data_IF_975049106072
#
_entry.id   IF_975049106072
#
_cell.length_a   1.000
_cell.length_b   1.000
_cell.length_c   1.000
_cell.angle_alpha   90.00
_cell.angle_beta   90.00
_cell.angle_gamma   90.00
#
_symmetry.space_group_name_H-M   'P 1'
#
loop_
_entity.id
_entity.type
_entity.pdbx_description
1 polymer ?
#
# COMPACT_ATOMS: atom_id res chain seq x y z
N UNK A 1 41.08 -3.73 31.12
CA UNK A 1 40.66 -2.19 31.54
C UNK A 1 41.07 -1.73 30.54
N UNK A 2 39.83 -0.98 29.89
CA UNK A 2 39.89 0.14 28.85
C UNK A 2 40.80 0.92 28.87
N UNK A 3 41.89 1.15 28.24
CA UNK A 3 42.73 2.61 28.01
C UNK A 3 42.57 3.64 26.98
N UNK A 4 42.06 4.66 26.98
CA UNK A 4 41.64 5.76 26.40
C UNK A 4 43.33 6.86 25.86
N UNK A 5 42.87 7.75 24.27
CA UNK A 5 43.98 8.40 24.44
C UNK A 5 44.37 9.37 25.36
N UNK A 6 45.62 9.62 25.91
CA UNK A 6 45.81 10.95 26.93
C UNK A 6 45.65 12.56 26.69
N UNK A 7 44.98 12.56 25.15
CA UNK A 7 44.76 14.15 24.98
C UNK A 7 42.91 14.24 25.53
N UNK A 8 43.08 15.33 26.42
CA UNK A 8 42.21 16.24 27.66
C UNK A 8 41.18 15.69 27.23
N UNK A 9 41.09 15.90 25.84
CA UNK A 9 38.87 15.56 25.23
C UNK A 9 38.91 14.23 25.10
N UNK A 10 39.94 13.26 25.08
CA UNK A 10 39.52 11.87 24.91
C UNK A 10 39.09 11.77 26.68
N UNK A 11 40.18 11.84 27.46
CA UNK A 11 39.89 11.82 28.99
C UNK A 11 38.15 12.01 29.54
N UNK A 12 38.20 13.35 29.14
CA UNK A 12 36.38 13.80 29.27
C UNK A 12 35.70 13.16 28.84
N UNK A 13 35.42 12.46 27.83
CA UNK A 13 34.56 11.72 26.96
C UNK A 13 35.08 10.50 28.20
N UNK A 14 36.04 10.05 28.22
CA UNK A 14 36.24 8.11 29.42
C UNK A 14 35.56 8.35 30.54
N UNK A 15 35.44 9.99 31.00
CA UNK A 15 34.77 10.05 32.36
C UNK A 15 33.69 10.08 32.08
N UNK A 16 32.54 10.16 31.29
CA UNK A 16 31.47 10.03 30.72
C UNK A 16 30.74 8.76 30.27
N UNK A 17 31.47 8.12 29.73
CA UNK A 17 30.96 6.92 28.60
C UNK A 17 31.47 5.58 29.60
N UNK A 18 32.38 5.70 30.13
CA UNK A 18 33.44 4.19 30.90
C UNK A 18 32.05 3.62 31.88
N UNK A 19 31.44 4.67 32.37
CA UNK A 19 30.16 3.81 34.01
C UNK A 19 29.12 3.02 32.72
N UNK A 20 29.07 3.99 32.02
CA UNK A 20 27.96 3.53 30.66
C UNK A 20 28.05 2.20 30.31
N UNK A 21 29.40 2.43 29.64
CA UNK A 21 29.75 0.58 29.25
C UNK A 21 30.04 -0.35 29.89
N UNK A 22 30.26 -0.48 31.78
CA UNK A 22 30.19 -1.29 32.25
C UNK A 22 29.10 -1.51 32.60
N UNK A 23 27.78 -0.65 33.06
CA UNK A 23 26.62 -1.26 33.24
C UNK A 23 25.66 -1.76 31.86
N UNK A 24 26.04 -1.33 30.96
CA UNK A 24 25.37 -2.22 29.56
C UNK A 24 26.37 -3.55 29.38
N UNK A 25 27.37 -3.70 29.91
CA UNK A 25 28.08 -5.00 29.27
C UNK A 25 27.40 -6.02 29.79
N UNK A 26 27.04 -6.05 31.09
CA UNK A 26 26.53 -7.23 31.95
C UNK A 26 24.82 -7.86 31.44
N UNK A 27 24.61 -6.73 30.86
CA UNK A 27 22.61 -7.02 30.15
C UNK A 27 23.09 -7.46 29.03
N UNK A 28 24.21 -7.08 28.20
CA UNK A 28 24.59 -7.56 27.13
C UNK A 28 24.99 -8.81 26.82
N UNK A 29 25.64 -9.76 27.91
CA UNK A 29 26.34 -11.35 27.97
C UNK A 29 24.68 -11.59 28.29
N UNK A 30 23.74 -11.38 29.32
CA UNK A 30 22.52 -12.04 28.93
C UNK A 30 21.56 -11.84 27.82
N UNK A 31 21.63 -10.60 26.63
CA UNK A 31 20.87 -10.84 25.62
C UNK A 31 21.86 -11.47 24.34
N UNK A 32 22.98 -12.23 23.85
CA UNK A 32 23.99 -12.45 23.15
C UNK A 32 24.17 -14.14 23.48
N UNK A 33 23.67 -14.21 24.67
CA UNK A 33 23.89 -15.78 24.81
C UNK A 33 25.91 -15.64 24.48
N UNK A 34 26.75 -14.95 24.85
CA UNK A 34 28.15 -14.82 24.81
C UNK A 34 28.75 -13.40 25.48
N UNK A 35 29.61 -13.81 26.44
CA UNK A 35 30.32 -13.04 27.07
C UNK A 35 30.93 -11.88 25.98
N UNK A 36 30.57 -10.82 26.23
CA UNK A 36 30.90 -9.56 25.41
C UNK A 36 32.56 -9.45 25.34
N UNK A 37 33.69 -9.01 24.99
CA UNK A 37 34.84 -9.15 24.88
C UNK A 37 34.98 -7.80 24.60
N UNK A 38 35.69 -6.84 25.80
CA UNK A 38 35.54 -5.25 25.51
C UNK A 38 37.05 -5.12 24.98
N UNK A 39 37.74 -4.03 23.83
CA UNK A 39 38.36 -3.30 23.36
C UNK A 39 39.74 -3.27 24.22
N UNK A 40 40.65 -3.89 24.64
CA UNK A 40 41.75 -3.27 25.58
C UNK A 40 42.38 -2.12 25.63
N UNK A 41 42.45 -1.58 24.49
CA UNK A 41 42.74 0.21 24.19
C UNK A 41 41.85 0.92 22.87
N UNK A 42 41.94 1.87 23.64
CA UNK A 42 40.70 2.54 22.18
C UNK A 42 41.81 3.72 22.08
N UNK A 43 42.02 4.01 20.64
CA UNK A 43 42.83 4.47 19.81
C UNK A 43 42.72 6.09 18.96
N UNK A 44 42.99 6.83 18.49
CA UNK A 44 42.29 7.80 17.01
C UNK A 44 42.11 7.45 16.13
N UNK A 45 41.23 7.20 15.29
CA UNK A 45 41.44 7.03 13.77
C UNK A 45 41.45 8.15 12.85
N UNK A 46 41.19 7.33 11.66
CA UNK A 46 41.93 8.40 10.62
C UNK A 46 40.54 9.60 10.29
N UNK A 47 40.41 10.38 10.06
CA UNK A 47 39.44 12.11 9.80
C UNK A 47 38.48 11.48 8.57
N UNK A 48 38.84 10.53 7.41
CA UNK A 48 37.96 10.05 6.55
C UNK A 48 37.63 8.68 6.89
N UNK A 49 37.30 8.15 8.18
CA UNK A 49 37.46 7.07 8.65
C UNK A 49 36.06 6.69 8.40
N UNK A 50 35.31 5.01 8.72
CA UNK A 50 34.47 5.20 9.79
C UNK A 50 34.63 5.57 10.94
N UNK A 51 33.08 5.01 11.51
CA UNK A 51 32.69 5.98 13.08
C UNK A 51 33.44 4.85 14.30
N UNK A 52 34.06 3.75 13.88
CA UNK A 52 34.53 2.81 14.59
C UNK A 52 35.24 1.84 13.75
N UNK A 53 36.47 1.10 13.88
CA UNK A 53 37.02 -0.04 13.57
C UNK A 53 37.78 -0.84 14.58
N UNK A 54 37.61 -1.79 14.79
CA UNK A 54 38.58 -2.78 16.07
C UNK A 54 39.20 -3.47 14.89
N UNK A 55 40.65 -3.76 15.22
CA UNK A 55 41.97 -4.33 14.84
C UNK A 55 42.17 -5.28 16.39
N UNK A 56 42.10 -5.90 16.23
CA UNK A 56 42.46 -7.53 17.42
C UNK A 56 41.68 -6.70 18.67
N UNK A 57 42.64 -6.36 19.42
CA UNK A 57 42.52 -5.72 21.09
C UNK A 57 41.91 -4.25 21.28
N UNK A 58 42.61 -3.52 19.84
CA UNK A 58 42.22 -1.83 20.13
C UNK A 58 41.28 -1.86 19.60
N UNK A 59 40.88 -0.64 19.52
CA UNK A 59 39.50 0.25 18.98
C UNK A 59 39.96 1.22 18.43
N UNK A 60 39.64 1.89 17.41
CA UNK A 60 40.29 3.00 16.65
C UNK A 60 38.90 3.60 16.58
N UNK A 61 38.67 4.86 17.00
CA UNK A 61 37.45 5.37 16.98
C UNK A 61 37.41 6.82 16.06
N UNK A 62 36.80 7.37 15.53
CA UNK A 62 36.42 9.01 14.79
C UNK A 62 37.20 9.90 15.75
N UNK A 63 37.71 10.68 15.35
CA UNK A 63 38.47 11.92 15.95
C UNK A 63 37.21 13.09 16.36
N UNK A 64 36.03 13.03 15.56
CA UNK A 64 34.78 13.70 16.02
C UNK A 64 34.77 13.62 17.17
N UNK A 65 34.27 12.16 17.28
CA UNK A 65 33.34 11.64 18.82
C UNK A 65 34.21 12.96 19.64
N UNK A 66 35.31 12.74 20.27
CA UNK A 66 36.42 13.57 21.29
C UNK A 66 35.86 14.85 21.12
N UNK A 67 35.65 15.74 19.67
CA UNK A 67 35.08 17.14 19.32
C UNK A 67 34.50 17.76 20.50
N UNK A 68 34.62 18.91 20.82
CA UNK A 68 33.80 19.85 21.81
C UNK A 68 32.13 19.77 21.57
N UNK A 69 31.62 19.59 20.67
CA UNK A 69 30.42 19.24 19.95
C UNK A 69 29.22 18.29 20.92
N UNK A 70 28.09 18.94 20.93
CA UNK A 70 27.39 18.14 21.60
C UNK A 70 26.46 17.14 20.53
N UNK A 71 26.97 17.26 19.40
CA UNK A 71 26.23 16.00 17.87
C UNK A 71 27.54 15.39 17.72
N UNK A 72 27.15 14.16 17.05
CA UNK A 72 28.18 13.51 15.94
C UNK A 72 28.47 14.26 14.53
N UNK A 73 29.31 15.04 14.16
CA UNK A 73 29.38 15.85 12.44
C UNK A 73 28.98 15.23 11.85
N UNK A 74 29.19 13.90 11.62
CA UNK A 74 28.39 13.00 10.53
C UNK A 74 26.70 12.72 10.59
N UNK A 75 26.51 13.29 11.45
CA UNK A 75 24.75 13.87 11.78
C UNK A 75 24.12 15.14 11.20
N UNK A 76 25.25 15.68 10.61
CA UNK A 76 24.73 17.48 10.51
C UNK A 76 23.82 17.45 9.63
N UNK A 77 23.31 16.58 8.31
CA UNK A 77 22.60 16.56 7.48
C UNK A 77 21.16 16.12 8.44
N UNK A 78 20.83 15.20 9.25
CA UNK A 78 19.89 15.19 10.22
C UNK A 78 19.61 16.08 10.88
N UNK A 79 20.72 16.62 11.44
CA UNK A 79 20.50 18.19 12.39
C UNK A 79 19.57 19.41 11.60
N UNK A 80 20.18 19.57 10.61
CA UNK A 80 19.64 20.74 8.96
C UNK A 80 18.39 19.89 9.11
N UNK A 81 18.15 18.84 8.95
CA UNK A 81 17.14 18.20 8.68
C UNK A 81 15.82 18.59 9.62
N UNK A 82 16.33 19.14 10.78
CA UNK A 82 15.36 19.16 11.78
C UNK A 82 15.42 18.27 12.67
N UNK A 83 15.81 16.57 12.41
CA UNK A 83 15.80 15.82 13.09
C UNK A 83 16.70 15.30 14.66
N UNK A 84 17.07 16.59 15.27
CA UNK A 84 17.54 16.62 16.25
C UNK A 84 17.51 15.05 17.32
N UNK A 85 16.44 15.12 17.41
CA UNK A 85 16.23 13.67 18.89
C UNK A 85 16.63 12.29 18.14
N UNK A 86 16.67 12.20 16.55
CA UNK A 86 17.11 10.78 16.28
C UNK A 86 18.56 11.27 16.09
N UNK A 87 19.48 12.38 15.73
CA UNK A 87 20.82 12.04 15.42
C UNK A 87 21.44 12.11 16.89
N UNK A 88 22.16 11.39 16.74
CA UNK A 88 23.38 10.67 18.27
C UNK A 88 23.60 12.04 18.77
N UNK A 89 24.11 11.93 20.09
CA UNK A 89 25.14 12.86 20.53
C UNK A 89 26.68 12.45 20.58
N UNK A 90 27.42 12.82 20.81
CA UNK A 90 29.11 12.12 20.76
C UNK A 90 29.58 10.89 21.80
N UNK A 91 28.11 11.05 22.89
CA UNK A 91 28.32 10.20 24.00
C UNK A 91 27.70 8.98 23.62
N UNK A 92 26.21 8.91 23.71
CA UNK A 92 25.58 7.67 22.38
C UNK A 92 26.18 7.19 21.28
N UNK A 93 26.86 7.87 20.56
CA UNK A 93 27.43 7.67 19.30
C UNK A 93 28.65 6.53 20.45
N UNK A 94 29.62 7.07 21.02
CA UNK A 94 30.90 6.47 21.53
C UNK A 94 30.60 5.03 22.43
N UNK A 95 29.28 5.48 23.23
CA UNK A 95 29.17 3.76 23.96
C UNK A 95 28.42 3.37 22.91
N UNK A 96 27.53 3.20 21.81
CA UNK A 96 26.96 2.42 21.06
C UNK A 96 28.30 1.65 20.35
N UNK A 97 28.90 2.34 19.87
CA UNK A 97 30.14 1.44 19.26
C UNK A 97 31.11 0.77 19.44
N UNK A 98 31.77 1.30 21.34
CA UNK A 98 31.98 0.43 22.10
C UNK A 98 31.59 -0.75 22.48
N UNK A 99 30.52 -0.88 22.71
CA UNK A 99 29.41 -2.15 22.92
C UNK A 99 29.20 -2.72 22.24
N UNK A 100 29.01 -2.42 20.63
CA UNK A 100 28.96 -3.19 19.29
C UNK A 100 30.09 -3.99 19.43
N UNK A 101 30.90 -3.11 19.40
CA UNK A 101 32.30 -4.01 19.03
C UNK A 101 33.11 -4.44 20.03
N UNK A 102 32.24 -4.86 21.42
CA UNK A 102 32.56 -5.73 22.29
C UNK A 102 31.68 -7.26 22.22
N UNK A 103 30.59 -6.65 21.58
CA UNK A 103 29.78 -7.87 20.90
C UNK A 103 30.21 -8.47 19.84
N UNK A 104 30.58 -8.12 18.75
CA UNK A 104 31.37 -8.21 17.46
C UNK A 104 32.68 -8.82 18.23
N UNK A 105 33.32 -8.40 19.33
CA UNK A 105 34.80 -9.68 19.91
C UNK A 105 34.70 -11.11 20.25
N UNK A 106 33.33 -11.42 20.52
CA UNK A 106 32.79 -12.91 21.64
C UNK A 106 32.50 -13.24 20.17
N UNK A 107 31.63 -12.65 19.15
CA UNK A 107 30.87 -13.51 17.94
C UNK A 107 32.66 -13.87 17.25
N UNK A 108 33.48 -13.57 17.21
CA UNK A 108 35.00 -14.13 16.43
C UNK A 108 34.76 -15.06 15.63
N UNK A 109 33.95 -15.29 14.54
CA UNK A 109 33.73 -16.16 13.42
C UNK A 109 33.86 -14.80 12.53
N UNK A 110 34.78 -14.11 11.70
CA UNK A 110 34.93 -13.49 10.45
C UNK A 110 34.52 -13.72 9.49
N UNK A 111 33.10 -13.24 9.15
CA UNK A 111 32.48 -13.78 8.03
C UNK A 111 33.48 -13.81 6.90
N UNK A 112 33.25 -14.68 6.12
CA UNK A 112 33.73 -14.89 4.81
C UNK A 112 32.87 -14.54 4.04
N UNK A 113 31.83 -13.67 3.69
CA UNK A 113 30.56 -12.93 3.25
C UNK A 113 30.41 -11.58 3.76
N UNK A 114 30.69 -10.47 2.53
CA UNK A 114 30.04 -8.89 3.23
C UNK A 114 29.01 -9.16 4.01
N UNK A 115 27.92 -10.22 3.13
CA UNK A 115 26.41 -10.13 3.60
C UNK A 115 26.43 -10.49 5.25
N UNK A 116 26.74 -11.18 5.26
CA UNK A 116 26.92 -12.07 7.01
C UNK A 116 27.97 -11.25 7.89
N UNK A 117 28.67 -10.27 7.22
CA UNK A 117 29.67 -9.17 8.16
C UNK A 117 28.47 -7.67 8.40
N UNK A 118 27.64 -7.84 7.34
CA UNK A 118 26.96 -6.78 7.47
C UNK A 118 25.66 -7.24 8.45
N UNK A 119 25.13 -8.53 8.48
CA UNK A 119 24.19 -8.97 9.74
C UNK A 119 24.62 -8.86 11.06
N UNK A 120 25.96 -9.63 10.87
CA UNK A 120 26.30 -9.64 12.82
C UNK A 120 26.83 -7.99 12.89
N UNK A 121 27.04 -7.36 12.19
CA UNK A 121 27.22 -5.90 12.63
C UNK A 121 25.93 -5.34 13.11
N UNK A 122 24.91 -5.77 12.57
CA UNK A 122 23.48 -5.07 12.92
C UNK A 122 22.93 -5.68 13.98
N UNK A 123 23.01 -6.86 14.15
CA UNK A 123 22.67 -8.08 15.72
C UNK A 123 23.40 -7.20 16.65
N UNK A 124 24.73 -7.40 16.62
CA UNK A 124 25.82 -6.32 18.01
C UNK A 124 25.02 -5.15 17.84
N UNK A 125 24.66 -4.04 17.01
CA UNK A 125 24.13 -3.06 17.40
C UNK A 125 22.53 -3.06 18.17
N UNK A 126 21.65 -3.98 17.18
CA UNK A 126 20.82 -4.40 18.69
C UNK A 126 20.89 -4.74 19.50
N UNK A 127 21.59 -5.35 19.69
CA UNK A 127 21.99 -6.08 21.28
C UNK A 127 21.77 -4.86 22.26
N UNK A 128 23.09 -4.15 21.67
CA UNK A 128 23.18 -2.56 22.41
C UNK A 128 22.18 -2.03 22.57
N UNK A 129 21.12 -1.38 21.43
CA UNK A 129 19.64 -0.95 22.20
C UNK A 129 19.03 -1.69 22.76
N UNK A 130 18.68 -3.10 22.93
CA UNK A 130 18.08 -3.89 24.04
C UNK A 130 18.70 -3.85 25.31
N UNK A 131 19.82 -3.50 25.46
CA UNK A 131 21.12 -3.52 26.33
C UNK A 131 20.44 -2.29 27.14
N UNK A 132 20.46 -0.77 26.51
CA UNK A 132 19.56 0.07 26.96
C UNK A 132 19.30 0.92 25.49
N UNK A 133 18.27 1.63 25.91
CA UNK A 133 17.24 1.83 24.67
C UNK A 133 17.15 2.76 24.71
N UNK A 134 17.90 4.01 25.47
CA UNK A 134 18.29 5.36 25.76
C UNK A 134 19.70 5.86 24.57
N UNK A 135 20.06 5.01 24.17
CA UNK A 135 21.42 5.04 23.19
C UNK A 135 20.83 4.84 21.98
N UNK A 136 19.23 4.56 21.17
CA UNK A 136 18.41 5.14 20.22
C UNK A 136 19.54 4.59 19.09
N UNK A 137 21.03 3.43 19.22
CA UNK A 137 22.40 3.20 18.07
C UNK A 137 21.65 3.12 16.52
N UNK A 138 20.74 2.40 16.81
CA UNK A 138 19.96 1.52 15.25
C UNK A 138 19.49 2.90 14.76
N UNK A 139 18.88 3.45 15.11
CA UNK A 139 17.65 4.69 14.67
C UNK A 139 18.08 5.69 13.62
N UNK A 140 19.29 6.31 13.70
CA UNK A 140 20.24 7.05 12.44
C UNK A 140 20.01 5.92 11.13
N UNK A 141 20.66 4.60 11.22
CA UNK A 141 20.65 4.03 10.20
C UNK A 141 19.25 3.49 9.68
N UNK A 142 17.96 3.42 10.31
CA UNK A 142 16.85 3.58 9.82
C UNK A 142 16.25 4.64 9.32
N UNK A 143 16.05 5.81 9.48
CA UNK A 143 16.54 6.50 9.07
C UNK A 143 16.75 6.97 7.54
N UNK A 144 18.14 6.66 7.27
CA UNK A 144 19.08 6.42 5.98
C UNK A 144 18.18 5.54 4.84
N UNK A 145 17.79 4.32 5.68
CA UNK A 145 16.94 3.29 4.30
C UNK A 145 15.85 4.10 4.16
N UNK A 146 15.09 5.18 4.57
CA UNK A 146 14.23 6.01 4.46
C UNK A 146 14.55 6.87 3.09
N UNK A 147 15.38 7.42 3.87
CA UNK A 147 16.22 8.51 2.47
C UNK A 147 17.60 8.50 1.71
N UNK A 148 17.23 6.88 1.50
CA UNK A 148 18.64 6.07 0.68
C UNK A 148 18.43 4.49 0.59
N UNK A 149 17.21 4.60 -0.18
CA UNK A 149 16.33 3.01 -0.09
C UNK A 149 16.95 2.33 -1.16
N UNK A 150 17.85 2.94 -2.64
CA UNK A 150 18.25 2.22 -3.66
C UNK A 150 20.04 1.64 -2.87
N UNK A 151 20.39 2.27 -2.01
CA UNK A 151 21.83 1.98 -1.62
C UNK A 151 21.76 1.07 0.11
N UNK A 152 20.67 0.95 0.73
CA UNK A 152 20.12 0.97 2.14
C UNK A 152 21.27 0.08 2.66
N UNK A 153 20.58 -1.14 2.36
CA UNK A 153 21.03 -2.51 3.03
C UNK A 153 22.09 -2.97 3.30
N UNK A 154 22.94 -2.66 2.15
CA UNK A 154 24.77 -2.94 2.35
C UNK A 154 25.54 -1.97 3.26
N UNK A 155 24.72 -0.49 2.17
CA UNK A 155 25.97 0.26 3.23
C UNK A 155 25.46 0.67 4.38
N UNK A 156 24.63 0.17 5.40
CA UNK A 156 23.87 0.44 6.57
C UNK A 156 23.44 -0.82 7.15
N UNK A 157 24.33 -1.61 7.48
CA UNK A 157 24.04 -3.06 8.10
C UNK A 157 22.94 -2.69 9.76
N UNK A 158 23.25 -1.96 10.31
CA UNK A 158 22.38 -1.19 11.04
C UNK A 158 21.06 -1.77 11.29
N UNK A 159 20.64 -1.20 9.72
CA UNK A 159 19.02 -0.82 9.01
C UNK A 159 18.35 -2.08 9.08
N UNK A 160 19.10 -3.09 8.44
CA UNK A 160 18.53 -4.17 8.07
C UNK A 160 18.21 -5.48 9.30
N UNK A 161 18.83 -5.11 10.73
CA UNK A 161 18.23 -5.40 11.49
C UNK A 161 17.53 -4.69 11.95
N UNK A 162 16.84 -3.94 12.07
CA UNK A 162 15.85 -2.54 12.30
C UNK A 162 14.64 -3.71 11.37
N UNK A 163 14.87 -3.44 10.21
CA UNK A 163 13.95 -4.43 9.33
C UNK A 163 13.11 -5.60 10.20
N UNK A 164 14.61 -6.58 10.37
CA UNK A 164 13.79 -7.71 11.05
C UNK A 164 13.50 -7.80 11.95
N UNK A 165 13.58 -7.04 12.85
CA UNK A 165 12.72 -6.58 14.22
C UNK A 165 11.36 -6.17 13.68
N UNK A 166 11.21 -5.46 12.65
CA UNK A 166 9.51 -4.88 12.88
C UNK A 166 9.29 -5.73 11.50
N UNK A 167 9.90 -6.95 11.31
CA UNK A 167 9.20 -8.59 11.26
C UNK A 167 8.95 -9.49 12.09
N UNK A 168 9.76 -9.09 13.38
CA UNK A 168 9.83 -10.72 14.14
C UNK A 168 10.65 -11.81 13.80
N UNK A 169 12.10 -10.97 13.31
CA UNK A 169 12.65 -12.18 12.59
C UNK A 169 14.23 -11.82 13.59
N UNK A 170 14.27 -12.23 15.25
CA UNK A 170 15.52 -11.47 15.60
C UNK A 170 16.49 -12.70 15.90
N UNK A 171 16.48 -14.03 15.21
CA UNK A 171 17.57 -14.45 16.19
C UNK A 171 18.85 -14.77 14.71
N UNK A 172 20.04 -14.92 15.74
CA UNK A 172 21.40 -14.75 15.39
C UNK A 172 21.20 -15.38 13.78
N UNK A 173 20.94 -16.27 13.58
CA UNK A 173 21.40 -17.27 12.45
C UNK A 173 20.54 -17.70 10.86
N UNK A 174 19.48 -15.94 11.19
CA UNK A 174 18.32 -16.26 10.62
C UNK A 174 19.29 -15.29 8.72
N UNK A 175 18.69 -15.98 7.60
CA UNK A 175 18.95 -15.39 6.49
C UNK A 175 18.57 -13.90 6.06
N UNK A 176 19.27 -13.24 5.08
CA UNK A 176 18.98 -11.93 5.26
C UNK A 176 17.62 -11.26 4.90
N UNK A 177 16.72 -11.06 5.83
CA UNK A 177 15.09 -11.20 5.51
C UNK A 177 14.95 -10.00 4.12
N UNK A 178 14.34 -11.48 3.26
CA UNK A 178 14.35 -10.46 1.75
C UNK A 178 12.93 -10.25 1.82
N UNK A 179 12.89 -8.80 1.74
CA UNK A 179 12.14 -8.23 2.08
C UNK A 179 10.77 -8.31 0.83
N UNK A 180 9.67 -9.02 1.01
CA UNK A 180 8.72 -8.88 -0.01
C UNK A 180 7.90 -7.68 0.02
N UNK A 181 7.13 -7.13 -0.72
CA UNK A 181 6.42 -6.41 -1.13
C UNK A 181 5.48 -5.50 0.10
N UNK A 182 4.83 -6.49 0.55
CA UNK A 182 3.49 -5.94 1.69
C UNK A 182 4.43 -6.10 2.85
N UNK A 183 5.59 -5.96 3.33
CA UNK A 183 6.39 -6.06 4.24
C UNK A 183 6.71 -4.76 4.17
N UNK A 184 7.26 -4.22 3.04
CA UNK A 184 7.72 -3.14 2.87
C UNK A 184 7.31 -2.01 2.62
N UNK A 185 5.60 -2.13 2.56
CA UNK A 185 4.66 -1.24 2.35
C UNK A 185 4.18 -1.35 3.32
N UNK A 186 4.09 -2.34 4.65
CA UNK A 186 3.60 -2.06 5.96
C UNK A 186 4.78 -1.43 7.11
N UNK A 187 5.97 -1.87 6.38
CA UNK A 187 7.33 -1.12 7.22
C UNK A 187 7.00 0.38 7.12
N UNK A 188 6.85 0.77 5.70
CA UNK A 188 7.23 2.28 5.82
C UNK A 188 5.86 3.07 6.14
N UNK A 189 4.80 2.58 6.51
CA UNK A 189 3.78 2.95 7.31
C UNK A 189 3.82 2.69 8.87
N UNK A 190 4.41 1.76 9.43
CA UNK A 190 4.82 1.92 10.75
C UNK A 190 5.77 2.63 11.43
N UNK A 191 6.75 3.31 10.49
CA UNK A 191 7.50 3.91 10.99
C UNK A 191 6.93 5.66 10.59
N UNK A 192 6.17 5.89 9.78
CA UNK A 192 5.30 7.21 9.96
C UNK A 192 4.13 6.90 10.83
N UNK A 193 4.09 6.27 11.51
CA UNK A 193 3.00 5.65 12.11
C UNK A 193 3.57 6.87 13.45
N UNK A 194 1.92 8.15 13.28
CA UNK A 194 2.72 9.05 14.95
C UNK A 194 2.31 8.38 16.21
N UNK A 195 1.42 7.39 16.16
CA UNK A 195 0.84 6.82 17.18
C UNK A 195 1.69 5.41 18.49
N UNK A 196 2.20 4.80 17.28
CA UNK A 196 2.75 3.71 17.41
C UNK A 196 4.13 3.28 16.90
N UNK A 197 4.62 4.58 15.66
CA UNK A 197 5.76 3.87 15.59
C UNK A 197 6.81 4.79 15.50
N UNK A 198 8.13 4.97 15.13
CA UNK A 198 9.33 5.70 15.50
C UNK A 198 8.89 7.02 14.85
N UNK A 199 7.88 7.54 14.44
CA UNK A 199 7.79 8.32 14.32
C UNK A 199 6.59 9.32 15.01
N UNK A 200 6.28 8.97 15.98
CA UNK A 200 5.47 8.65 17.65
C UNK A 200 6.27 9.38 18.44
N UNK A 201 7.76 9.43 18.15
CA UNK A 201 8.93 9.87 19.45
C UNK A 201 9.51 11.47 18.26
N UNK A 202 8.79 11.51 17.52
CA UNK A 202 9.47 12.71 16.41
C UNK A 202 8.78 14.10 16.64
N UNK A 203 9.71 15.36 17.03
CA UNK A 203 8.97 16.62 17.51
C UNK A 203 8.05 17.32 16.51
N UNK A 204 8.34 16.64 15.20
CA UNK A 204 7.56 17.23 14.13
C UNK A 204 7.30 15.81 13.14
N UNK A 205 5.82 15.63 13.09
CA UNK A 205 5.49 14.87 11.86
C UNK A 205 6.29 14.48 10.63
N UNK A 206 6.92 13.79 10.45
CA UNK A 206 7.65 13.23 9.10
C UNK A 206 6.75 13.24 8.43
N UNK A 207 5.90 14.39 7.66
CA UNK A 207 4.72 14.31 6.28
C UNK A 207 5.20 13.07 5.60
N UNK A 208 4.07 11.98 5.22
CA UNK A 208 4.65 11.22 4.32
C UNK A 208 4.91 11.56 2.77
N UNK A 209 5.62 11.24 2.10
CA UNK A 209 6.25 11.55 0.89
C UNK A 209 4.29 12.11 -0.25
N UNK A 210 4.67 13.29 -0.49
CA UNK A 210 3.01 13.89 -1.18
C UNK A 210 3.05 13.26 -2.18
N UNK A 211 1.41 12.95 -1.70
CA UNK A 211 1.19 11.88 -3.51
C UNK A 211 1.00 12.72 -4.47
N UNK A 212 2.01 11.78 -5.71
CA UNK A 212 1.63 12.59 -6.96
C UNK A 212 0.75 13.02 -7.46
N UNK A 213 0.08 13.33 -8.41
CA UNK A 213 -1.25 13.69 -9.19
C UNK A 213 -1.42 12.19 -9.75
N UNK A 214 -2.66 11.88 -10.29
CA UNK A 214 -2.75 10.65 -11.04
C UNK A 214 -1.63 10.60 -12.36
N UNK A 215 -1.13 9.68 -13.33
CA UNK A 215 -0.78 9.63 -14.17
C UNK A 215 -0.72 7.99 -14.67
N UNK A 216 -1.03 7.89 -15.86
CA UNK A 216 -1.31 6.69 -16.87
C UNK A 216 0.15 6.01 -17.30
N UNK A 217 1.19 6.67 -16.69
CA UNK A 217 2.42 6.03 -16.79
C UNK A 217 3.55 6.57 -16.14
N UNK A 218 3.89 6.15 -15.83
CA UNK A 218 5.30 6.25 -14.39
C UNK A 218 6.41 5.13 -14.83
N UNK A 219 7.89 5.90 -14.46
CA UNK A 219 8.89 5.31 -13.93
C UNK A 219 8.83 5.02 -12.32
N UNK A 220 9.30 3.76 -11.88
CA UNK A 220 10.22 3.36 -10.60
C UNK A 220 11.35 2.84 -10.89
N UNK A 221 11.99 3.48 -9.46
CA UNK A 221 13.62 3.13 -9.46
C UNK A 221 13.40 1.76 -8.87
N UNK A 222 14.40 0.70 -9.27
CA UNK A 222 14.55 -0.85 -8.04
C UNK A 222 14.61 -0.31 -6.88
N UNK A 223 13.66 -1.01 -6.08
CA UNK A 223 13.45 -1.00 -4.48
C UNK A 223 12.70 0.17 -4.09
N UNK A 224 12.03 0.67 -4.77
CA UNK A 224 11.06 1.87 -5.09
C UNK A 224 9.34 2.31 -4.28
N UNK A 225 8.91 3.20 -3.91
CA UNK A 225 7.31 3.18 -3.74
C UNK A 225 7.10 4.98 -4.37
N UNK A 226 6.02 4.81 -5.06
CA UNK A 226 5.20 5.92 -5.31
C UNK A 226 4.15 6.05 -4.90
N UNK A 227 3.25 6.87 -4.39
CA UNK A 227 2.23 6.94 -3.94
C UNK A 227 1.80 7.94 -5.05
N UNK A 228 0.46 7.38 -5.46
CA UNK A 228 -0.27 8.53 -6.77
C UNK A 228 -1.41 8.69 -6.12
N UNK A 229 -1.88 10.12 -5.82
CA UNK A 229 -3.33 10.13 -5.35
C UNK A 229 -4.47 10.26 -6.53
N UNK A 230 -5.20 8.77 -6.58
CA UNK A 230 -6.13 8.91 -7.53
C UNK A 230 -7.36 9.59 -7.23
N UNK A 231 -7.71 10.90 -7.96
CA UNK A 231 -8.89 11.06 -7.48
C UNK A 231 -10.38 10.45 -8.16
N UNK A 232 -11.23 11.12 -7.91
CA UNK A 232 -12.66 10.21 -8.34
C UNK A 232 -13.09 10.14 -9.55
N UNK A 233 -12.41 9.06 -10.34
CA UNK A 233 -12.27 9.03 -11.97
C UNK A 233 -13.60 7.75 -11.24
N UNK A 234 -14.62 7.72 -12.13
CA UNK A 234 -15.66 6.66 -12.02
C UNK A 234 -15.26 5.88 -13.41
N UNK A 235 -14.03 4.91 -13.54
CA UNK A 235 -13.73 3.64 -14.46
C UNK A 235 -14.46 2.54 -13.53
N UNK A 236 -15.66 2.02 -14.76
CA UNK A 236 -16.50 1.11 -14.74
C UNK A 236 -15.50 -0.65 -14.78
N UNK A 237 -14.28 -0.35 -15.52
CA UNK A 237 -13.69 -1.17 -15.08
C UNK A 237 -12.51 -0.85 -14.67
N UNK A 238 -11.93 -2.38 -13.72
CA UNK A 238 -10.42 -2.52 -13.34
C UNK A 238 -8.90 -2.03 -13.64
N UNK A 239 -8.28 -1.29 -13.40
CA UNK A 239 -6.78 -1.01 -14.17
C UNK A 239 -5.83 -2.32 -13.94
N UNK A 240 -5.08 -2.83 -15.33
CA UNK A 240 -4.59 -3.14 -15.27
C UNK A 240 -3.36 -2.43 -15.29
N UNK A 241 -2.25 -3.07 -14.37
CA UNK A 241 -0.59 -2.57 -14.41
C UNK A 241 0.14 -3.34 -15.14
N UNK A 242 0.59 -2.70 -15.80
CA UNK A 242 2.31 -3.53 -16.90
C UNK A 242 3.35 -2.99 -16.30
N UNK A 243 4.02 -3.72 -15.94
CA UNK A 243 5.24 -3.20 -15.18
C UNK A 243 5.82 -4.04 -13.97
N UNK A 244 7.07 -4.32 -13.81
CA UNK A 244 7.26 -4.95 -12.57
C UNK A 244 6.88 -3.80 -11.53
N UNK A 245 5.82 -4.35 -11.07
CA UNK A 245 5.31 -3.06 -9.86
C UNK A 245 3.93 -4.02 -9.27
N UNK A 246 3.88 -3.34 -8.11
CA UNK A 246 2.56 -3.79 -7.64
C UNK A 246 1.85 -2.61 -6.77
N UNK A 247 0.41 -2.40 -6.92
CA UNK A 247 -0.59 -3.64 -7.00
C UNK A 247 -0.35 -3.68 -8.84
N UNK A 248 -0.68 -5.04 -9.31
CA UNK A 248 -0.49 -5.38 -10.91
C UNK A 248 -1.93 -5.08 -10.95
N UNK A 249 -2.95 -4.99 -10.55
CA UNK A 249 -4.31 -4.64 -10.48
C UNK A 249 -5.27 -3.55 -9.80
N UNK A 250 -5.79 -2.79 -9.89
CA UNK A 250 -6.36 -1.74 -9.22
C UNK A 250 -8.29 -1.77 -9.54
N UNK A 251 -8.61 -1.79 -8.37
CA UNK A 251 -10.28 -1.89 -8.17
C UNK A 251 -10.53 -0.62 -8.25
N UNK A 252 -11.57 -0.03 -9.40
CA UNK A 252 -12.01 0.90 -9.22
C UNK A 252 -13.18 1.87 -8.06
N UNK A 253 -12.96 3.03 -7.46
CA UNK A 253 -13.66 3.50 -6.02
C UNK A 253 -14.48 4.91 -6.40
N UNK A 254 -15.28 4.85 -5.46
CA UNK A 254 -16.25 5.99 -5.58
C UNK A 254 -15.17 7.39 -4.81
N UNK A 255 -14.03 6.84 -4.15
CA UNK A 255 -13.82 8.07 -3.39
C UNK A 255 -12.24 8.43 -3.69
N UNK A 256 -11.88 10.20 -3.48
CA UNK A 256 -10.28 9.68 -3.35
C UNK A 256 -9.23 8.77 -2.81
N UNK A 257 -8.83 7.90 -3.47
CA UNK A 257 -7.36 7.16 -2.72
C UNK A 257 -5.98 7.65 -3.25
N UNK A 258 -5.24 7.74 -2.05
CA UNK A 258 -4.00 7.23 -2.25
C UNK A 258 -3.33 5.97 -2.70
N UNK A 259 -2.94 5.47 -3.88
CA UNK A 259 -2.22 4.16 -4.11
C UNK A 259 -0.65 4.24 -4.50
N UNK A 260 -0.62 3.18 -3.27
CA UNK A 260 0.72 3.36 -3.19
C UNK A 260 1.46 2.31 -4.25
N UNK A 261 2.03 2.64 -5.28
CA UNK A 261 2.62 1.43 -5.87
C UNK A 261 4.33 1.19 -5.84
N UNK A 262 4.36 -0.03 -5.81
CA UNK A 262 5.81 -0.13 -4.91
C UNK A 262 6.59 -1.54 -6.17
N UNK A 263 8.06 -1.49 -6.16
CA UNK A 263 8.44 -2.00 -7.04
C UNK A 263 9.86 -2.85 -6.37
N UNK A 264 10.23 -4.02 -6.65
CA UNK A 264 11.54 -4.68 -6.31
C UNK A 264 12.93 -4.40 -7.55
N UNK A 265 12.06 -4.43 -8.64
CA UNK A 265 13.07 -4.38 -9.60
C UNK A 265 13.88 -3.44 -10.45
N UNK A 266 12.47 -2.14 -10.19
CA UNK A 266 12.24 -1.21 -11.06
C UNK A 266 11.88 -1.26 -12.31
N UNK A 267 11.44 -0.21 -12.90
CA UNK A 267 11.33 0.07 -14.47
C UNK A 267 10.12 1.20 -14.81
N UNK A 268 9.51 0.93 -16.15
CA UNK A 268 8.75 1.67 -16.54
C UNK A 268 7.15 0.70 -16.12
N UNK A 269 5.85 1.76 -15.45
CA UNK A 269 4.96 0.99 -15.33
C UNK A 269 4.04 2.00 -15.90
N UNK A 270 2.85 1.05 -16.67
CA UNK A 270 1.65 1.77 -17.30
C UNK A 270 0.17 1.20 -16.82
N UNK A 271 -0.91 2.11 -16.56
CA UNK A 271 -1.47 2.02 -16.25
C UNK A 271 -2.71 1.38 -17.31
N UNK A 272 -3.10 0.70 -17.28
CA UNK A 272 -4.23 0.42 -18.70
C UNK A 272 -5.91 0.24 -18.09
N UNK A 273 -6.28 0.22 -18.94
CA UNK A 273 -8.13 -0.45 -18.81
C UNK A 273 -7.98 -1.92 -19.19
N UNK A 274 -8.61 -2.36 -18.18
CA UNK A 274 -8.64 -3.70 -18.33
C UNK A 274 -10.08 -4.31 -19.20
N UNK A 275 -9.81 -5.16 -19.67
CA UNK A 275 -10.49 -5.62 -21.01
C UNK A 275 -12.28 -6.45 -20.57
N UNK A 276 -11.84 -7.27 -19.10
CA UNK A 276 -12.83 -7.94 -18.17
C UNK A 276 -14.26 -6.79 -17.89
N UNK A 277 -15.39 -7.90 -17.88
CA UNK A 277 -16.48 -6.80 -17.03
C UNK A 277 -17.45 -7.16 -18.51
N UNK A 278 -18.49 -6.92 -17.99
CA UNK A 278 -19.81 -6.68 -18.75
C UNK A 278 -19.97 -5.72 -19.34
N UNK A 279 -19.28 -4.73 -20.72
CA UNK A 279 -18.73 -3.77 -21.29
C UNK A 279 -19.73 -3.91 -22.47
N UNK A 280 -20.53 -3.34 -22.85
CA UNK A 280 -21.14 -3.27 -24.19
C UNK A 280 -22.74 -2.79 -24.36
N UNK A 281 -23.59 -2.87 -25.47
CA UNK A 281 -24.12 -2.47 -25.62
C UNK A 281 -25.85 -4.14 -25.22
N UNK A 282 -26.19 -4.04 -24.51
CA UNK A 282 -27.28 -5.30 -24.12
C UNK A 282 -28.50 -4.99 -24.09
N UNK A 283 -29.31 -5.86 -25.12
CA UNK A 283 -31.07 -5.71 -25.14
C UNK A 283 -31.73 -6.78 -24.22
N UNK A 284 -32.41 -6.18 -22.99
CA UNK A 284 -33.32 -7.37 -22.08
C UNK A 284 -33.72 -8.04 -22.83
N UNK A 285 -33.66 -9.35 -23.01
CA UNK A 285 -34.75 -10.01 -23.06
C UNK A 285 -35.82 -10.64 -22.37
N UNK A 286 -35.66 -11.10 -20.88
CA UNK A 286 -36.34 -11.19 -20.05
C UNK A 286 -35.76 -11.10 -18.61
N UNK A 287 -36.62 -10.75 -17.78
CA UNK A 287 -36.49 -10.63 -16.23
C UNK A 287 -37.44 -11.41 -15.63
N UNK A 288 -36.45 -11.55 -13.82
CA UNK A 288 -38.02 -11.99 -12.96
C UNK A 288 -37.37 -11.73 -11.70
N UNK A 289 -38.36 -11.51 -10.58
CA UNK A 289 -38.14 -11.77 -9.31
C UNK A 289 -39.31 -12.60 -8.71
N UNK A 290 -38.90 -13.04 -7.38
CA UNK A 290 -39.73 -14.29 -6.61
C UNK A 290 -40.45 -15.71 -7.20
N UNK A 291 -39.63 -16.05 -8.42
CA UNK A 291 -39.62 -16.98 -9.48
C UNK A 291 -40.88 -16.45 -10.23
N UNK A 292 -40.85 -15.56 -10.59
CA UNK A 292 -42.37 -15.06 -11.39
C UNK A 292 -41.04 -14.18 -12.89
N UNK A 293 -41.20 -14.87 -13.87
CA UNK A 293 -40.62 -14.16 -15.24
C UNK A 293 -41.35 -13.31 -15.97
N UNK A 294 -41.09 -12.31 -16.69
CA UNK A 294 -41.78 -10.98 -17.18
C UNK A 294 -40.95 -11.18 -18.20
N UNK A 295 -41.54 -10.62 -19.18
CA UNK A 295 -40.78 -10.44 -20.63
C UNK A 295 -40.84 -8.78 -20.89
N UNK A 296 -39.71 -8.82 -21.42
CA UNK A 296 -39.19 -6.99 -21.55
C UNK A 296 -38.85 -6.87 -23.12
N UNK A 297 -39.39 -5.89 -23.88
CA UNK A 297 -38.98 -5.44 -25.39
C UNK A 297 -38.59 -3.95 -25.39
N UNK A 298 -38.06 -3.88 -26.27
CA UNK A 298 -37.28 -2.13 -26.27
C UNK A 298 -36.58 -1.99 -25.22
N UNK A 299 -35.84 -2.82 -24.84
CA UNK A 299 -35.03 -2.01 -23.65
C UNK A 299 -33.68 -2.29 -23.53
N UNK A 300 -32.41 -1.86 -23.46
CA UNK A 300 -31.06 -1.47 -23.86
C UNK A 300 -30.36 -1.46 -22.77
N UNK A 301 -29.40 -1.57 -21.91
CA UNK A 301 -28.56 -1.34 -21.26
C UNK A 301 -26.96 -1.35 -22.04
N UNK A 302 -26.40 -0.37 -21.83
CA UNK A 302 -25.33 0.06 -22.09
C UNK A 302 -24.49 0.48 -21.35
N UNK A 303 -23.45 -0.45 -21.15
CA UNK A 303 -22.15 -0.39 -20.21
C UNK A 303 -20.87 0.14 -20.72
N UNK A 304 -20.50 1.18 -20.79
CA UNK A 304 -19.27 1.89 -20.96
C UNK A 304 -17.98 1.35 -20.31
N UNK A 305 -16.43 1.52 -20.67
CA UNK A 305 -15.24 1.07 -20.15
C UNK A 305 -14.91 2.09 -18.89
N UNK A 306 -15.08 3.68 -19.29
CA UNK A 306 -15.24 4.57 -18.33
C UNK A 306 -16.07 4.69 -17.12
N UNK A 307 -17.15 3.46 -16.85
CA UNK A 307 -18.33 3.69 -15.79
C UNK A 307 -19.54 4.35 -16.20
N UNK A 308 -19.68 4.73 -17.59
CA UNK A 308 -21.48 5.31 -17.19
C UNK A 308 -21.93 3.91 -17.84
N UNK A 309 -23.15 3.83 -17.36
CA UNK A 309 -24.28 2.80 -17.33
C UNK A 309 -25.52 3.96 -18.33
N UNK A 310 -26.09 3.21 -19.37
CA UNK A 310 -27.47 3.85 -19.93
C UNK A 310 -28.41 2.71 -20.02
N UNK A 311 -30.10 3.61 -19.83
CA UNK A 311 -30.66 2.32 -19.72
C UNK A 311 -31.92 3.25 -20.50
N UNK A 312 -31.91 2.44 -22.04
CA UNK A 312 -32.65 3.29 -22.94
C UNK A 312 -34.21 2.18 -23.27
N UNK A 313 -34.86 3.03 -23.33
CA UNK A 313 -36.16 2.24 -23.72
C UNK A 313 -36.92 2.91 -24.70
N UNK A 314 -36.93 1.90 -26.24
CA UNK A 314 -37.59 2.89 -27.19
C UNK A 314 -38.23 1.86 -27.91
N UNK A 315 -39.42 2.26 -27.67
CA UNK A 315 -40.93 1.79 -27.33
C UNK A 315 -40.82 0.33 -26.50
N UNK A 316 -40.74 0.77 -25.10
CA UNK A 316 -39.93 -0.16 -24.06
C UNK A 316 -41.14 -1.28 -23.35
N UNK A 317 -41.05 -2.06 -23.18
CA UNK A 317 -42.30 -2.95 -22.13
C UNK A 317 -41.52 -3.67 -21.39
N UNK A 318 -42.06 -3.80 -19.81
CA UNK A 318 -41.23 -4.43 -19.06
C UNK A 318 -42.42 -5.08 -17.74
N UNK A 319 -43.15 -6.09 -18.15
CA UNK A 319 -44.31 -6.66 -16.96
C UNK A 319 -44.51 -8.13 -17.12
N UNK A 320 -45.22 -8.67 -16.08
CA UNK A 320 -45.35 -10.26 -16.30
C UNK A 320 -45.98 -10.81 -17.13
N UNK A 321 -46.02 -11.76 -17.45
CA UNK A 321 -46.49 -13.31 -18.78
C UNK A 321 -47.68 -13.14 -18.39
N UNK A 322 -48.90 -12.59 -18.56
CA UNK A 322 -50.09 -12.03 -18.40
C UNK A 322 -50.71 -12.02 -19.56
N UNK A 323 -51.91 -12.52 -19.93
CA UNK A 323 -53.08 -11.77 -20.95
C UNK A 323 -53.18 -10.30 -21.22
N UNK A 324 -53.75 -10.11 -19.64
CA UNK A 324 -53.36 -8.56 -20.01
C UNK A 324 -53.07 -7.73 -20.31
N UNK A 325 -51.79 -7.95 -19.65
CA UNK A 325 -50.71 -7.11 -19.41
C UNK A 325 -49.94 -7.11 -20.75
N UNK A 326 -49.71 -8.64 -21.79
CA UNK A 326 -49.45 -8.36 -23.40
C UNK A 326 -50.26 -7.86 -24.09
N UNK A 327 -51.60 -7.64 -24.00
CA UNK A 327 -52.71 -6.92 -24.51
C UNK A 327 -52.33 -5.51 -24.48
N UNK A 328 -52.37 -5.69 -23.12
CA UNK A 328 -51.68 -3.46 -22.74
C UNK A 328 -50.37 -3.67 -23.53
N UNK A 329 -49.50 -4.32 -23.66
CA UNK A 329 -47.93 -4.25 -24.10
C UNK A 329 -48.31 -3.89 -26.03
N UNK A 330 -49.29 -4.63 -26.69
CA UNK A 330 -49.20 -4.02 -27.94
C UNK A 330 -49.97 -3.04 -28.10
N UNK A 331 -50.60 -2.33 -27.39
CA UNK A 331 -51.16 -1.12 -27.51
C UNK A 331 -50.42 -0.04 -26.97
N UNK A 332 -49.64 0.20 -26.29
CA UNK A 332 -48.83 1.18 -25.66
C UNK A 332 -46.82 0.94 -25.24
N UNK A 333 -46.08 1.69 -25.34
CA UNK A 333 -44.53 1.70 -25.18
C UNK A 333 -44.45 2.92 -24.68
N UNK A 334 -43.03 2.45 -23.62
CA UNK A 334 -42.56 3.66 -22.70
C UNK A 334 -41.34 4.00 -23.58
N UNK A 335 -41.01 5.30 -24.08
CA UNK A 335 -39.46 5.27 -24.24
C UNK A 335 -39.21 6.65 -23.28
N UNK A 336 -37.60 6.38 -23.25
CA UNK A 336 -37.08 7.54 -22.93
C UNK A 336 -35.41 6.84 -22.33
N UNK A 337 -34.65 7.86 -21.59
CA UNK A 337 -33.14 7.37 -21.00
C UNK A 337 -33.49 7.47 -19.70
N UNK A 338 -32.28 6.43 -18.86
CA UNK A 338 -31.96 6.90 -17.65
C UNK A 338 -30.64 6.64 -17.70
N UNK A 339 -29.73 7.62 -17.30
CA UNK A 339 -28.05 7.40 -17.14
C UNK A 339 -27.82 7.36 -15.86
N UNK A 340 -26.67 6.90 -15.60
CA UNK A 340 -25.96 6.46 -14.39
C UNK A 340 -24.99 6.30 -14.41
N UNK A 341 -24.14 5.29 -13.58
CA UNK A 341 -22.74 5.06 -13.15
C UNK A 341 -22.55 3.72 -13.17
N UNK A 342 -21.77 2.90 -13.14
CA UNK A 342 -21.40 1.17 -12.85
C UNK A 342 -20.17 1.34 -12.58
N UNK A 343 -19.60 0.24 -11.96
CA UNK A 343 -18.61 -0.25 -11.43
C UNK A 343 -18.08 -1.60 -10.96
N UNK A 344 -17.20 -2.64 -11.17
CA UNK A 344 -16.52 -3.38 -10.72
C UNK A 344 -16.18 -3.77 -9.61
N UNK A 345 -16.91 -4.82 -8.55
CA UNK A 345 -16.76 -4.66 -7.17
C UNK A 345 -16.11 -5.68 -6.52
N UNK A 346 -16.16 -6.54 -8.05
CA UNK A 346 -15.67 -8.51 -7.89
C UNK A 346 -15.58 -8.90 -8.95
N UNK A 347 -14.30 -9.67 -9.24
CA UNK A 347 -14.47 -10.44 -10.42
C UNK A 347 -14.25 -12.27 -10.32
N UNK A 348 -14.33 -12.86 -10.69
CA UNK A 348 -14.81 -14.64 -10.37
C UNK A 348 -13.04 -15.30 -11.32
N UNK A 349 -12.28 -16.06 -10.73
CA UNK A 349 -11.33 -16.05 -11.05
C UNK A 349 -11.19 -16.43 -13.36
N UNK A 350 -12.54 -17.37 -13.26
CA UNK A 350 -12.74 -16.70 -14.94
C UNK A 350 -12.79 -15.92 -15.89
N UNK A 351 -12.95 -14.66 -14.76
CA UNK A 351 -13.31 -13.34 -15.78
C UNK A 351 -14.26 -13.40 -16.11
N UNK A 352 -15.47 -14.16 -16.65
CA UNK A 352 -16.54 -14.38 -17.19
C UNK A 352 -17.95 -13.74 -16.16
N UNK A 353 -17.79 -14.24 -14.29
CA UNK A 353 -18.29 -13.24 -13.69
C UNK A 353 -17.90 -12.64 -12.69
N UNK A 354 -18.82 -11.85 -11.61
CA UNK A 354 -18.39 -11.14 -10.65
C UNK A 354 -19.66 -10.09 -9.85
N UNK A 355 -19.12 -9.59 -9.23
CA UNK A 355 -19.80 -8.67 -8.97
C UNK A 355 -19.78 -7.19 -9.53
N UNK A 356 -20.92 -6.10 -9.42
CA UNK A 356 -21.25 -4.90 -10.33
C UNK A 356 -22.12 -4.11 -9.22
N UNK A 357 -21.69 -2.58 -9.01
CA UNK A 357 -22.91 -1.77 -8.51
C UNK A 357 -22.84 -1.03 -9.57
N UNK A 358 -23.98 -0.39 -9.48
CA UNK A 358 -25.01 0.54 -10.68
C UNK A 358 -25.60 1.93 -10.02
N UNK A 359 -25.30 2.98 -10.05
CA UNK A 359 -26.26 3.95 -9.60
C UNK A 359 -26.99 5.32 -10.70
N UNK A 360 -27.76 5.56 -9.54
CA UNK A 360 -28.07 6.97 -10.70
C UNK A 360 -29.05 6.34 -11.95
N UNK A 361 -29.44 5.15 -12.43
CA UNK A 361 -30.05 4.89 -13.40
C UNK A 361 -31.86 5.24 -13.08
N UNK A 362 -32.12 6.30 -11.72
CA UNK A 362 -33.51 6.55 -11.84
C UNK A 362 -33.94 7.83 -12.42
N UNK A 363 -32.84 8.65 -12.63
CA UNK A 363 -32.96 10.34 -12.85
C UNK A 363 -33.63 10.51 -14.61
N UNK A 364 -33.95 9.55 -15.30
CA UNK A 364 -34.12 9.63 -16.50
C UNK A 364 -35.59 10.07 -16.79
N UNK A 365 -35.63 10.81 -17.91
CA UNK A 365 -37.21 11.35 -18.43
C UNK A 365 -37.58 10.57 -19.44
N UNK A 366 -38.95 10.08 -19.05
CA UNK A 366 -39.73 8.75 -20.04
C UNK A 366 -40.90 9.25 -20.45
N UNK A 367 -41.48 8.93 -21.48
CA UNK A 367 -42.58 9.03 -21.86
C UNK A 367 -43.60 7.89 -22.42
N UNK A 368 -44.78 7.72 -21.86
CA UNK A 368 -45.76 6.56 -22.74
C UNK A 368 -46.47 6.91 -23.99
N UNK A 369 -46.42 6.28 -24.99
CA UNK A 369 -47.28 6.15 -26.12
C UNK A 369 -48.45 5.12 -26.33
N UNK A 370 -48.72 5.36 -27.27
CA UNK A 370 -49.75 3.83 -28.08
C UNK A 370 -49.24 4.15 -29.42
N UNK A 371 -49.61 2.44 -29.27
CA UNK A 371 -48.99 1.73 -30.57
C UNK A 371 -50.00 2.00 -31.38
N UNK A 372 -49.56 2.45 -32.62
CA UNK A 372 -50.36 2.28 -33.67
C UNK A 372 -51.35 3.31 -34.74
N UNK A 373 -50.50 4.81 -33.87
CA UNK A 373 -50.70 5.79 -35.06
C UNK A 373 -51.40 6.74 -33.83
N UNK A 374 -51.75 6.41 -32.95
CA UNK A 374 -51.97 7.53 -31.81
C UNK A 374 -51.22 8.56 -31.20
N UNK A 375 -51.09 9.69 -31.63
CA UNK A 375 -49.95 10.66 -31.78
C UNK A 375 -50.17 11.55 -30.83
N UNK A 376 -50.00 10.95 -29.36
CA UNK A 376 -50.07 11.53 -28.26
C UNK A 376 -49.05 11.27 -27.23
N UNK A 377 -48.30 11.82 -26.79
CA UNK A 377 -46.67 10.98 -25.90
C UNK A 377 -47.04 11.76 -24.24
N UNK A 378 -47.59 11.14 -23.07
CA UNK A 378 -47.33 11.54 -22.14
C UNK A 378 -46.11 11.52 -21.29
N UNK A 379 -45.46 12.53 -20.20
CA UNK A 379 -44.84 11.82 -19.25
C UNK A 379 -45.28 10.79 -18.59
N UNK A 380 -44.17 10.06 -18.15
CA UNK A 380 -44.50 8.49 -17.51
C UNK A 380 -43.80 8.68 -16.07
N UNK A 381 -44.05 9.89 -15.33
CA UNK A 381 -43.27 10.22 -14.54
C UNK A 381 -44.37 9.09 -13.49
N UNK A 382 -45.33 9.58 -13.15
CA UNK A 382 -46.26 9.03 -11.58
C UNK A 382 -46.41 7.42 -12.16
N UNK A 383 -46.46 6.97 -13.52
CA UNK A 383 -46.34 5.38 -14.18
C UNK A 383 -45.12 5.10 -13.75
N UNK A 384 -44.11 5.33 -13.59
CA UNK A 384 -42.55 4.73 -13.46
C UNK A 384 -41.99 5.00 -11.91
N UNK A 385 -42.76 5.62 -11.27
CA UNK A 385 -42.80 6.11 -9.50
C UNK A 385 -42.14 4.60 -9.12
N UNK A 386 -42.76 3.20 -9.68
CA UNK A 386 -42.83 1.99 -8.54
C UNK A 386 -41.42 1.45 -9.34
N UNK A 387 -40.93 1.60 -10.23
CA UNK A 387 -40.23 1.42 -11.00
C UNK A 387 -38.71 2.29 -10.42
N UNK A 388 -38.92 3.43 -10.58
CA UNK A 388 -37.80 4.23 -10.11
C UNK A 388 -37.07 3.97 -8.68
N UNK A 389 -38.74 3.92 -7.61
CA UNK A 389 -38.33 2.95 -6.18
C UNK A 389 -37.47 1.68 -5.93
N UNK A 390 -37.70 1.03 -7.18
CA UNK A 390 -37.46 -0.33 -7.17
C UNK A 390 -35.59 -0.06 -7.50
N UNK A 391 -35.50 0.56 -8.43
CA UNK A 391 -34.14 0.98 -9.02
C UNK A 391 -33.52 1.61 -8.16
N UNK A 392 -33.94 2.35 -6.91
CA UNK A 392 -33.37 3.28 -5.43
C UNK A 392 -33.23 2.01 -4.90
N UNK A 393 -33.71 0.96 -4.42
CA UNK A 393 -33.85 -0.01 -3.76
C UNK A 393 -32.56 -1.19 -4.07
N UNK A 394 -32.48 -1.27 -5.07
CA UNK A 394 -31.19 -1.70 -5.84
C UNK A 394 -30.17 -1.40 -5.80
N UNK A 395 -29.74 0.37 -5.86
CA UNK A 395 -28.78 0.58 -5.70
C UNK A 395 -27.47 0.05 -5.41
N UNK A 396 -27.84 0.34 -3.58
CA UNK A 396 -27.35 -0.51 -2.85
C UNK A 396 -26.56 -1.70 -2.63
N UNK A 397 -27.28 -2.30 -3.36
CA UNK A 397 -27.15 -3.84 -3.30
C UNK A 397 -25.84 -4.03 -4.59
N UNK A 398 -24.92 -5.31 -3.91
CA UNK A 398 -23.86 -5.73 -4.94
C UNK A 398 -24.71 -6.57 -6.33
N UNK A 399 -24.47 -6.67 -7.37
CA UNK A 399 -25.46 -7.10 -7.76
C UNK A 399 -24.19 -8.03 -8.99
N UNK A 400 -24.57 -9.44 -8.93
CA UNK A 400 -24.03 -10.34 -9.36
C UNK A 400 -23.98 -10.43 -11.25
N UNK A 401 -22.95 -10.70 -11.79
CA UNK A 401 -23.28 -10.16 -13.48
C UNK A 401 -22.47 -11.72 -13.67
N UNK A 402 -22.94 -12.29 -14.74
CA UNK A 402 -22.33 -13.47 -15.91
C UNK A 402 -22.48 -13.08 -16.91
N UNK A 403 -22.01 -13.75 -17.90
CA UNK A 403 -21.09 -13.52 -19.30
C UNK A 403 -21.49 -15.16 -19.93
N UNK A 404 -22.01 -15.35 -20.56
CA UNK A 404 -22.34 -16.99 -20.99
C UNK A 404 -22.22 -16.65 -22.76
N UNK A 405 -22.18 -17.54 -23.14
CA UNK A 405 -22.30 -18.18 -25.20
C UNK A 405 -21.31 -17.21 -25.52
N UNK A 406 -19.53 -17.48 -25.03
CA UNK A 406 -18.89 -16.63 -25.47
C UNK A 406 -19.02 -14.93 -25.38
N UNK A 407 -19.54 -14.25 -24.46
CA UNK A 407 -19.62 -12.73 -24.16
C UNK A 407 -21.05 -12.46 -25.14
N UNK A 408 -22.28 -13.21 -25.71
CA UNK A 408 -22.97 -13.07 -26.16
C UNK A 408 -24.20 -12.52 -25.61
N UNK A 409 -24.49 -13.46 -24.02
CA UNK A 409 -25.68 -13.26 -23.44
C UNK A 409 -24.90 -12.90 -21.83
N UNK A 410 -25.63 -12.00 -21.36
CA UNK A 410 -25.41 -11.31 -19.98
C UNK A 410 -26.45 -11.57 -18.81
N UNK A 411 -26.06 -12.13 -18.10
CA UNK A 411 -27.23 -12.43 -16.54
C UNK A 411 -26.60 -11.29 -15.26
N UNK A 412 -27.52 -10.58 -15.16
CA UNK A 412 -27.17 -9.69 -13.89
C UNK A 412 -28.36 -10.38 -12.86
N UNK A 413 -28.00 -10.57 -11.86
CA UNK A 413 -28.86 -10.85 -10.20
C UNK A 413 -28.30 -10.02 -9.65
N UNK A 414 -29.70 -9.87 -8.53
CA UNK A 414 -29.48 -9.63 -7.12
C UNK A 414 -30.09 -10.45 -6.41
N UNK A 415 -29.16 -11.84 -5.82
CA UNK A 415 -29.58 -12.99 -4.94
C UNK A 415 -30.32 -12.51 -3.70
N UNK A 416 -30.07 -11.28 -2.97
CA UNK A 416 -30.34 -10.50 -1.42
C UNK A 416 -32.18 -10.43 -2.08
N UNK A 417 -32.41 -10.43 -3.37
CA UNK A 417 -33.87 -9.54 -3.56
C UNK A 417 -34.50 -10.31 -4.05
N UNK A 418 -35.33 -11.54 -3.26
CA UNK A 418 -35.88 -12.45 -3.82
C UNK A 418 -35.80 -13.32 -4.92
N UNK A 419 -34.28 -13.28 -5.52
CA UNK A 419 -33.96 -14.20 -6.46
C UNK A 419 -33.90 -12.98 -8.33
N UNK A 420 -33.88 -11.85 -8.07
CA UNK A 420 -33.86 -11.04 -9.15
C UNK A 420 -32.85 -11.23 -10.00
N UNK A 421 -33.29 -11.78 -11.28
CA UNK A 421 -32.69 -12.09 -12.58
C UNK A 421 -33.14 -11.29 -13.71
N UNK A 422 -31.80 -10.50 -14.51
CA UNK A 422 -32.29 -10.06 -15.48
C UNK A 422 -31.27 -10.85 -16.99
N UNK A 423 -32.10 -11.53 -17.94
CA UNK A 423 -31.19 -11.71 -19.05
C UNK A 423 -30.97 -10.10 -20.03
N UNK A 424 -29.91 -10.81 -20.94
CA UNK A 424 -29.62 -9.79 -21.74
C UNK A 424 -28.72 -10.70 -23.59
N UNK A 425 -29.11 -10.12 -24.32
CA UNK A 425 -28.71 -10.40 -25.42
C UNK A 425 -27.39 -8.98 -26.08
N UNK A 426 -26.72 -9.50 -26.49
CA UNK A 426 -25.74 -7.87 -26.99
C UNK A 426 -26.38 -7.94 -27.95
N UNK A 427 -26.80 -6.29 -28.84
CA UNK A 427 -26.98 -6.02 -29.90
C UNK A 427 -25.54 -5.55 -30.52
N UNK A 428 -26.13 -6.11 -31.70
CA UNK A 428 -24.89 -5.81 -33.01
C UNK A 428 -24.83 -4.42 -33.10
#
# INVERSE_FOLDING_TARGET
>A
MLSWPHAPSWQALAAQVTPAIHAAIGRLADITDEAPILPERIEVGPQDGPLGTRRGTTLFLHPDLAGSGVHWSGHQHLLDAGLHAIALDRWRATIGIVLEAAVLGALDDRPRDPMEAAWQQGLAAHAVDEADPHLGWTRPAAVHLLTRPAAGLLQHPRAAVWWARFLGMTALRTPFPTPDLSAWTAFGAHIRDQSRGPAAALPVAVSPAAAEPWTSTFALAPWSHLPLERGERPAGRRWAVAGPVHPTELAPRDEPEVVVFGTVEGGTVQLEQAKDGPVGTWRLDSGGMGGQVGSARGVSLTLTGHGRASLTAADGFVGPVSADILDMAEQYGVSGSADGRWRLTGLADDRQSGTLRISGLHDGMATVHGRGGMGFALPAEEWLTPVRQFLLMIEPLPLQWTLHDQGQKLTIAAPAMARLELRFSRER
#
